data_IF_475429383350
#
_entry.id   IF_475429383350
#
_cell.length_a   1.000
_cell.length_b   1.000
_cell.length_c   1.000
_cell.angle_alpha   90.00
_cell.angle_beta   90.00
_cell.angle_gamma   90.00
#
_symmetry.space_group_name_H-M   'P 1'
#
loop_
_entity.id
_entity.type
_entity.pdbx_description
1 polymer ?
#
# COMPACT_ATOMS: atom_id res chain seq x y z
N UNK A 1 -33.92 -7.42 26.08
CA UNK A 1 -33.67 -8.17 25.00
C UNK A 1 -32.93 -9.37 24.76
N UNK A 2 -33.54 -10.19 24.44
CA UNK A 2 -33.22 -11.23 24.32
C UNK A 2 -32.92 -12.11 22.77
N UNK A 3 -31.78 -12.90 22.89
CA UNK A 3 -31.27 -13.72 21.97
C UNK A 3 -32.00 -14.94 21.68
N UNK A 4 -32.83 -14.63 20.70
CA UNK A 4 -33.32 -16.25 20.17
C UNK A 4 -32.79 -17.06 19.35
N UNK A 5 -32.09 -16.61 18.15
CA UNK A 5 -31.65 -17.73 17.09
C UNK A 5 -30.07 -17.12 16.27
N UNK A 6 -28.98 -17.88 16.14
CA UNK A 6 -28.47 -17.43 15.11
C UNK A 6 -28.32 -18.13 14.02
N UNK A 7 -28.26 -17.67 13.00
CA UNK A 7 -28.06 -17.75 11.69
C UNK A 7 -26.65 -17.21 10.92
N UNK A 8 -25.91 -18.81 10.54
CA UNK A 8 -24.49 -18.04 9.79
C UNK A 8 -24.48 -17.70 8.21
N UNK A 9 -23.79 -16.31 8.38
CA UNK A 9 -23.88 -16.11 7.01
C UNK A 9 -22.25 -16.09 6.33
N UNK A 10 -22.07 -15.77 4.94
CA UNK A 10 -20.98 -15.52 4.41
C UNK A 10 -20.05 -14.79 5.07
N UNK A 11 -18.56 -14.96 4.92
CA UNK A 11 -17.20 -14.17 5.38
C UNK A 11 -16.95 -13.87 6.79
N UNK A 12 -17.57 -15.20 7.91
CA UNK A 12 -18.06 -15.13 9.24
C UNK A 12 -18.49 -13.77 9.99
N UNK A 13 -19.83 -13.66 9.51
CA UNK A 13 -20.68 -12.87 9.86
C UNK A 13 -22.07 -13.73 10.51
N UNK A 14 -22.68 -13.22 11.35
CA UNK A 14 -24.24 -14.19 11.91
C UNK A 14 -25.32 -13.34 11.59
N UNK A 15 -26.20 -13.34 11.32
CA UNK A 15 -27.32 -12.75 11.67
C UNK A 15 -27.86 -13.21 13.00
N UNK A 16 -28.45 -12.38 14.18
CA UNK A 16 -28.49 -12.51 15.48
C UNK A 16 -29.91 -12.23 15.77
N UNK A 17 -30.90 -13.30 15.82
CA UNK A 17 -32.39 -12.45 16.06
C UNK A 17 -32.72 -11.83 17.03
N UNK A 18 -33.59 -11.00 17.42
CA UNK A 18 -33.60 -10.92 19.24
C UNK A 18 -35.04 -11.05 19.11
N UNK A 19 -35.74 -11.23 20.39
CA UNK A 19 -37.08 -11.42 21.02
C UNK A 19 -37.93 -9.99 20.99
N UNK A 20 -37.50 -9.31 20.41
CA UNK A 20 -38.22 -7.57 19.34
C UNK A 20 -38.40 -7.99 18.49
N UNK A 21 -38.15 -8.68 17.31
CA UNK A 21 -38.42 -9.44 16.01
C UNK A 21 -36.74 -8.04 15.31
N UNK A 22 -35.98 -7.68 15.84
CA UNK A 22 -34.91 -6.94 15.51
C UNK A 22 -33.81 -7.87 15.20
N UNK A 23 -33.05 -8.31 13.49
CA UNK A 23 -31.73 -9.00 12.96
C UNK A 23 -31.01 -7.92 13.08
N UNK A 24 -29.79 -8.37 14.00
CA UNK A 24 -28.03 -8.01 13.48
C UNK A 24 -27.42 -8.53 12.84
N UNK A 25 -26.71 -7.78 12.13
CA UNK A 25 -25.77 -8.70 11.36
C UNK A 25 -24.43 -8.38 12.66
N UNK A 26 -23.66 -9.44 12.71
CA UNK A 26 -22.63 -9.15 13.87
C UNK A 26 -21.68 -10.58 13.41
N UNK A 27 -20.21 -9.68 13.34
CA UNK A 27 -19.12 -10.10 12.87
C UNK A 27 -18.82 -11.36 14.49
N UNK A 28 -18.40 -12.56 13.93
CA UNK A 28 -17.83 -13.78 14.65
C UNK A 28 -16.96 -13.43 16.10
N UNK A 29 -15.98 -12.45 15.65
CA UNK A 29 -15.23 -11.81 16.70
C UNK A 29 -16.20 -10.98 17.65
N UNK A 30 -16.72 -10.28 17.41
CA UNK A 30 -17.90 -9.52 18.26
C UNK A 30 -18.36 -10.22 18.80
N UNK A 31 -19.08 -11.57 18.41
CA UNK A 31 -19.74 -12.62 19.27
C UNK A 31 -19.46 -13.18 20.18
N UNK A 32 -17.77 -13.60 19.64
CA UNK A 32 -17.17 -14.57 21.12
C UNK A 32 -16.70 -13.67 21.86
N UNK A 33 -16.11 -12.57 21.51
CA UNK A 33 -15.34 -11.18 22.62
C UNK A 33 -16.38 -10.86 23.52
N UNK A 34 -17.69 -10.93 22.99
CA UNK A 34 -18.76 -10.33 23.95
C UNK A 34 -19.49 -11.54 24.99
N UNK A 35 -18.90 -12.49 24.53
CA UNK A 35 -19.47 -13.90 24.98
C UNK A 35 -21.38 -14.35 24.89
N UNK A 36 -21.50 -13.53 23.30
CA UNK A 36 -23.03 -13.63 23.12
C UNK A 36 -23.99 -14.78 23.20
N UNK A 37 -23.14 -15.99 22.44
CA UNK A 37 -23.03 -17.80 23.11
C UNK A 37 -23.68 -18.31 24.13
N UNK A 38 -23.58 -17.68 25.06
CA UNK A 38 -23.77 -18.15 26.57
C UNK A 38 -24.68 -16.97 27.36
N UNK A 39 -24.82 -15.75 27.08
CA UNK A 39 -25.40 -14.93 28.28
C UNK A 39 -26.57 -14.04 26.61
N UNK A 40 -27.75 -14.88 26.83
CA UNK A 40 -28.30 -14.40 25.84
C UNK A 40 -29.52 -13.27 26.27
N UNK A 41 -29.49 -12.81 27.63
CA UNK A 41 -30.08 -11.64 27.63
C UNK A 41 -28.88 -10.36 27.80
N UNK A 42 -30.12 -9.39 27.24
CA UNK A 42 -28.79 -8.20 27.31
C UNK A 42 -29.69 -6.38 27.63
N UNK A 43 -28.68 -5.77 28.47
CA UNK A 43 -29.39 -4.21 28.44
C UNK A 43 -29.11 -3.85 26.89
N UNK A 44 -29.91 -2.99 27.01
CA UNK A 44 -29.87 -1.51 25.67
C UNK A 44 -28.46 -0.95 25.67
N UNK A 45 -27.27 -0.93 26.63
CA UNK A 45 -26.48 0.05 26.68
C UNK A 45 -25.09 -1.07 26.58
N UNK A 46 -25.12 -2.55 26.64
CA UNK A 46 -24.28 -3.37 26.40
C UNK A 46 -24.51 -3.35 24.46
N UNK A 47 -26.01 -3.66 24.40
CA UNK A 47 -26.22 -3.92 22.59
C UNK A 47 -25.75 -2.59 22.22
N UNK A 48 -25.36 -1.18 22.54
CA UNK A 48 -25.06 -0.24 21.61
C UNK A 48 -23.20 -0.68 21.63
N UNK A 49 -22.61 -0.56 23.07
CA UNK A 49 -21.83 -1.32 22.88
C UNK A 49 -21.22 -2.14 21.59
N UNK A 50 -22.12 -3.25 21.55
CA UNK A 50 -21.83 -4.57 20.62
C UNK A 50 -22.19 -4.01 19.04
N UNK A 51 -23.15 -2.70 19.15
CA UNK A 51 -23.16 -2.49 17.57
C UNK A 51 -21.89 -1.63 17.39
N UNK A 52 -21.65 -0.58 17.94
CA UNK A 52 -20.30 -0.19 17.54
C UNK A 52 -19.02 -0.55 17.53
N UNK A 53 -18.62 -1.47 18.37
CA UNK A 53 -17.82 -2.79 17.98
C UNK A 53 -17.65 -3.53 16.89
N UNK A 54 -19.06 -3.79 16.33
CA UNK A 54 -18.97 -4.50 15.45
C UNK A 54 -19.32 -3.50 13.91
N UNK A 55 -19.54 -2.27 14.31
CA UNK A 55 -19.20 -1.03 13.24
C UNK A 55 -17.58 -1.00 13.11
N UNK A 56 -16.73 -1.04 13.94
CA UNK A 56 -15.65 -0.90 14.21
C UNK A 56 -14.59 -2.37 13.01
N UNK A 57 -15.15 -3.75 13.45
CA UNK A 57 -15.11 -4.86 12.79
C UNK A 57 -14.99 -4.55 11.26
N UNK A 58 -16.71 -4.44 11.12
CA UNK A 58 -16.83 -4.22 9.40
C UNK A 58 -16.26 -3.18 8.94
N UNK A 59 -15.40 -1.89 9.32
CA UNK A 59 -14.46 -1.25 8.81
C UNK A 59 -12.91 -1.81 8.74
N UNK A 60 -12.44 -2.41 9.69
CA UNK A 60 -11.26 -3.18 10.01
C UNK A 60 -11.20 -4.21 8.63
N UNK A 61 -12.66 -5.36 8.57
CA UNK A 61 -12.26 -6.28 7.98
C UNK A 61 -12.66 -5.67 6.16
N UNK A 62 -13.30 -4.50 5.98
CA UNK A 62 -13.09 -3.60 4.68
C UNK A 62 -11.29 -3.24 4.43
N UNK A 63 -10.58 -2.87 4.87
CA UNK A 63 -9.47 -2.68 5.29
C UNK A 63 -8.24 -4.02 4.79
N UNK A 64 -9.05 -4.65 5.73
CA UNK A 64 -8.00 -6.15 5.36
C UNK A 64 -8.11 -6.48 4.22
N UNK A 65 -9.81 -6.76 3.40
CA UNK A 65 -9.89 -7.45 1.75
C UNK A 65 -8.99 -6.04 0.97
N UNK A 66 -9.08 -4.88 1.22
CA UNK A 66 -8.37 -3.98 0.23
C UNK A 66 -7.07 -3.67 0.42
N UNK A 67 -6.67 -4.53 1.60
CA UNK A 67 -4.91 -4.92 1.61
C UNK A 67 -4.74 -6.15 0.94
N UNK A 68 -5.64 -7.27 1.02
CA UNK A 68 -5.45 -8.37 0.26
C UNK A 68 -5.11 -8.35 -0.81
N UNK A 69 -5.70 -7.45 -2.07
CA UNK A 69 -5.30 -7.63 -3.52
C UNK A 69 -3.72 -6.79 -3.69
N UNK A 70 -3.42 -5.84 -2.79
CA UNK A 70 -1.68 -6.04 -3.15
C UNK A 70 -1.37 -4.92 -1.78
N UNK A 71 0.24 -4.80 -1.38
CA UNK A 71 0.34 -4.58 -0.18
C UNK A 71 0.09 -2.71 -0.45
N UNK A 72 -0.24 -2.25 0.71
CA UNK A 72 -0.77 -1.02 0.57
C UNK A 72 0.30 0.39 1.50
N UNK A 73 0.64 1.14 1.39
CA UNK A 73 0.78 2.19 2.61
C UNK A 73 0.18 2.74 3.49
N UNK A 74 0.65 3.30 4.79
CA UNK A 74 -0.24 3.19 5.70
C UNK A 74 -1.20 5.14 5.40
N UNK A 75 -0.50 5.82 4.48
CA UNK A 75 -1.33 6.68 4.09
C UNK A 75 -2.49 6.45 3.02
N UNK A 76 -2.34 5.37 1.95
CA UNK A 76 -3.12 4.54 0.76
C UNK A 76 -4.82 3.83 2.14
N UNK A 77 -3.94 3.63 3.02
CA UNK A 77 -5.19 3.06 3.96
C UNK A 77 -6.27 3.98 4.83
N UNK A 78 -5.50 5.08 5.14
CA UNK A 78 -6.13 6.53 5.60
C UNK A 78 -7.23 7.05 5.00
N UNK A 79 -6.87 7.47 3.47
CA UNK A 79 -7.39 7.45 2.21
C UNK A 79 -8.44 7.29 1.91
N UNK A 80 -8.38 5.48 1.99
CA UNK A 80 -9.61 4.80 1.87
C UNK A 80 -10.54 5.12 3.16
N UNK A 81 -10.34 4.92 4.15
CA UNK A 81 -11.03 4.99 5.19
C UNK A 81 -11.21 6.46 5.12
N UNK A 82 -10.75 7.89 4.95
CA UNK A 82 -11.41 8.90 4.32
C UNK A 82 -12.90 8.71 3.40
N UNK A 83 -12.40 7.97 2.41
CA UNK A 83 -13.38 7.79 0.88
C UNK A 83 -14.94 6.93 1.83
N UNK A 84 -14.52 6.40 2.64
CA UNK A 84 -15.63 5.82 3.50
C UNK A 84 -16.34 6.61 4.78
N UNK A 85 -15.87 7.46 4.67
CA UNK A 85 -16.33 8.95 5.67
C UNK A 85 -15.96 8.85 6.90
N UNK A 86 -14.87 7.51 7.16
CA UNK A 86 -14.61 7.87 8.45
C UNK A 86 -13.21 8.57 8.82
N UNK A 87 -13.29 9.18 9.68
CA UNK A 87 -12.77 10.56 10.27
C UNK A 87 -11.42 10.12 11.36
N UNK A 88 -11.70 9.36 12.22
CA UNK A 88 -11.23 8.51 13.51
C UNK A 88 -10.56 7.66 13.01
N UNK A 89 -9.27 7.20 12.25
CA UNK A 89 -8.79 6.34 11.65
C UNK A 89 -7.91 5.42 12.85
N UNK A 90 -7.09 6.16 13.60
CA UNK A 90 -5.89 6.08 14.53
C UNK A 90 -5.98 4.58 14.89
N UNK A 91 -7.12 4.27 15.88
CA UNK A 91 -7.63 2.44 16.19
C UNK A 91 -7.36 1.93 15.33
N UNK A 92 -8.14 2.07 13.88
CA UNK A 92 -7.69 0.93 12.97
C UNK A 92 -6.41 0.78 12.48
N UNK A 93 -5.97 1.64 12.03
CA UNK A 93 -4.52 1.78 11.71
C UNK A 93 -3.30 1.09 12.73
N UNK A 94 -3.54 1.51 13.81
CA UNK A 94 -2.74 0.50 14.83
C UNK A 94 -2.93 -0.49 15.10
N UNK A 95 -4.32 -1.21 14.89
CA UNK A 95 -4.22 -3.01 14.99
C UNK A 95 -4.00 -3.43 13.26
N UNK A 96 -3.74 -2.45 12.47
CA UNK A 96 -3.24 -2.70 11.07
C UNK A 96 -1.66 -3.16 11.05
N UNK A 97 -1.48 -2.56 11.70
CA UNK A 97 -0.04 -2.29 12.28
C UNK A 97 0.43 -3.69 12.66
N UNK A 98 0.03 -3.63 14.44
CA UNK A 98 -0.09 -4.48 15.03
C UNK A 98 0.19 -5.78 14.35
N UNK A 99 -1.04 -6.08 13.73
CA UNK A 99 -1.01 -7.14 12.74
C UNK A 99 -0.36 -7.76 11.81
N UNK A 100 0.71 -6.50 11.75
CA UNK A 100 1.37 -6.49 10.50
C UNK A 100 0.86 -7.04 8.89
N UNK A 101 -0.43 -5.98 9.27
CA UNK A 101 -1.20 -6.57 7.50
C UNK A 101 -0.73 -4.86 7.01
N UNK A 102 0.26 -3.77 7.47
CA UNK A 102 0.82 -2.96 6.74
C UNK A 102 1.98 -2.34 7.35
N UNK A 103 2.91 -2.35 6.77
CA UNK A 103 4.63 -2.00 7.16
C UNK A 103 4.73 -0.85 6.13
N UNK A 104 5.22 -0.10 6.09
CA UNK A 104 5.59 1.31 5.25
C UNK A 104 7.21 1.09 4.67
N UNK A 105 7.92 0.16 5.69
CA UNK A 105 9.14 -0.20 4.80
C UNK A 105 9.04 -1.47 3.97
N UNK A 106 7.93 -2.21 4.64
CA UNK A 106 7.49 -3.38 3.66
C UNK A 106 7.55 -3.19 2.69
N UNK A 107 6.41 -2.29 2.53
CA UNK A 107 6.00 -1.26 1.18
C UNK A 107 7.02 -0.58 0.61
N UNK A 108 7.75 -0.01 0.96
CA UNK A 108 8.74 0.85 0.36
C UNK A 108 9.78 -0.11 -0.37
N UNK A 109 10.13 -0.99 0.19
CA UNK A 109 11.32 -2.26 -0.58
C UNK A 109 10.32 -2.90 -1.44
N UNK A 110 9.25 -3.31 -1.27
CA UNK A 110 8.32 -3.84 -2.45
C UNK A 110 8.31 -2.70 -3.92
N UNK A 111 7.97 -1.62 -3.45
CA UNK A 111 8.01 -0.67 -4.30
C UNK A 111 9.36 -0.20 -4.95
N UNK A 112 10.12 0.03 -4.38
CA UNK A 112 11.58 0.34 -5.28
C UNK A 112 11.83 -0.84 -6.32
N UNK A 113 11.57 -2.42 -5.77
CA UNK A 113 11.95 -3.57 -6.33
C UNK A 113 11.28 -3.43 -7.89
N UNK A 114 9.99 -2.95 -7.47
CA UNK A 114 9.35 -3.16 -8.87
C UNK A 114 9.46 -2.10 -9.25
N UNK A 115 9.32 -1.11 -9.06
CA UNK A 115 9.61 0.31 -10.09
C UNK A 115 11.24 0.11 -11.00
N UNK A 116 12.18 -0.53 -10.25
CA UNK A 116 13.51 -0.96 -10.68
C UNK A 116 13.45 -2.05 -11.52
N UNK A 117 12.38 -3.06 -11.79
CA UNK A 117 12.43 -4.14 -12.56
C UNK A 117 11.58 -3.63 -13.86
N UNK A 118 10.38 -2.93 -13.26
CA UNK A 118 9.31 -2.89 -14.65
C UNK A 118 8.97 -1.62 -14.93
N UNK A 119 10.25 -0.45 -14.30
CA UNK A 119 9.96 0.83 -15.23
C UNK A 119 11.57 1.59 -15.67
N UNK A 120 11.50 2.63 -16.40
CA UNK A 120 12.98 3.31 -16.65
C UNK A 120 13.13 4.10 -15.74
N UNK A 121 12.61 4.04 -14.41
CA UNK A 121 12.95 5.05 -13.70
C UNK A 121 14.35 4.60 -12.59
N UNK A 122 15.00 5.73 -12.46
CA UNK A 122 16.11 6.09 -11.64
C UNK A 122 15.97 6.47 -10.13
N UNK A 123 17.01 6.16 -9.11
CA UNK A 123 16.49 6.17 -8.17
C UNK A 123 15.83 7.56 -7.20
N UNK A 124 16.20 8.73 -7.66
CA UNK A 124 15.68 10.01 -7.55
C UNK A 124 14.27 9.91 -8.11
N UNK A 125 13.59 9.98 -9.34
CA UNK A 125 12.43 9.56 -9.66
C UNK A 125 11.62 8.54 -8.22
N UNK A 126 12.41 7.47 -7.99
CA UNK A 126 11.43 6.35 -7.46
C UNK A 126 11.07 6.89 -6.33
N UNK A 127 12.16 8.03 -5.29
CA UNK A 127 11.78 8.68 -4.17
C UNK A 127 10.28 9.62 -4.29
N UNK A 128 10.41 10.51 -5.98
CA UNK A 128 10.01 11.32 -5.86
C UNK A 128 8.15 10.62 -5.80
N UNK A 129 8.23 9.49 -6.23
CA UNK A 129 7.13 8.89 -6.42
C UNK A 129 6.42 7.85 -4.80
N UNK A 130 7.79 7.78 -3.92
CA UNK A 130 7.43 7.22 -2.56
C UNK A 130 7.04 8.86 -1.74
N UNK A 131 7.51 9.65 -1.69
CA UNK A 131 6.87 10.83 -0.92
C UNK A 131 5.40 10.83 -1.53
N UNK A 132 5.23 10.92 -2.46
CA UNK A 132 3.44 10.93 -2.68
C UNK A 132 2.55 9.59 -1.70
N UNK A 133 2.88 8.74 -0.95
CA UNK A 133 2.92 8.35 -0.36
C UNK A 133 3.09 8.39 1.27
N UNK A 134 3.61 9.50 1.28
CA UNK A 134 4.00 10.16 2.95
C UNK A 134 4.88 9.17 3.37
N UNK A 135 5.91 8.36 3.25
CA UNK A 135 6.76 7.69 3.85
C UNK A 135 7.72 8.16 4.32
N UNK A 136 8.58 7.76 5.64
CA UNK A 136 9.21 8.86 6.28
C UNK A 136 10.72 8.33 5.61
N UNK A 137 11.56 9.86 5.48
CA UNK A 137 12.49 10.05 4.12
C UNK A 137 13.54 9.25 4.96
N UNK A 138 13.86 9.03 5.74
CA UNK A 138 14.72 7.92 6.68
C UNK A 138 14.96 6.40 5.88
N UNK A 139 12.84 6.29 5.72
CA UNK A 139 13.00 4.62 5.43
C UNK A 139 13.49 4.51 3.52
N UNK A 140 13.04 5.86 3.18
CA UNK A 140 13.13 5.71 1.53
C UNK A 140 14.69 5.84 1.40
N UNK A 141 15.67 6.60 2.19
CA UNK A 141 16.85 6.79 2.05
C UNK A 141 17.60 5.89 2.13
N UNK A 142 17.43 4.67 3.28
CA UNK A 142 17.76 3.74 3.69
C UNK A 142 17.61 2.60 2.25
N UNK A 143 16.10 2.47 1.93
CA UNK A 143 16.43 1.49 0.60
C UNK A 143 16.93 1.96 -0.62
N UNK A 144 16.66 3.18 -0.62
CA UNK A 144 17.43 4.16 -2.03
C UNK A 144 18.96 3.33 -1.99
N UNK A 145 19.69 4.16 -1.23
CA UNK A 145 21.23 3.49 -1.32
C UNK A 145 21.36 1.94 -1.40
N UNK A 146 20.31 0.75 -1.09
CA UNK A 146 20.82 -0.14 -0.97
C UNK A 146 20.70 -0.48 -2.38
N UNK A 147 20.24 0.34 -3.49
CA UNK A 147 20.12 -0.19 -4.36
C UNK A 147 21.66 -0.66 -5.30
N UNK A 148 21.51 -1.74 -5.91
CA UNK A 148 23.35 -2.27 -6.10
C UNK A 148 23.35 -1.29 -7.46
N UNK A 149 24.36 -0.86 -7.47
CA UNK A 149 25.30 0.06 -8.52
C UNK A 149 25.40 -1.09 -10.28
N UNK A 150 25.26 -2.17 -9.90
CA UNK A 150 25.63 -2.80 -10.89
C UNK A 150 24.28 -2.79 -11.76
N UNK A 151 22.89 -2.61 -10.92
CA UNK A 151 21.79 -3.10 -11.04
C UNK A 151 21.67 -1.83 -12.32
N UNK A 152 21.60 -0.29 -11.52
CA UNK A 152 21.60 0.94 -12.21
C UNK A 152 21.97 1.11 -13.38
N UNK A 153 23.58 0.94 -13.16
CA UNK A 153 24.36 0.79 -14.97
C UNK A 153 23.80 -0.12 -15.82
N UNK A 154 23.42 -1.54 -15.67
CA UNK A 154 22.85 -2.19 -16.47
C UNK A 154 21.38 -1.82 -16.90
N UNK A 155 20.89 -0.76 -16.28
CA UNK A 155 19.48 -0.48 -16.56
C UNK A 155 19.38 0.84 -17.43
N UNK A 156 20.32 1.63 -16.96
CA UNK A 156 20.89 3.16 -17.85
C UNK A 156 21.63 2.45 -19.43
N UNK A 157 22.72 1.31 -19.40
CA UNK A 157 22.96 0.60 -20.85
C UNK A 157 21.94 0.26 -22.02
N UNK A 158 20.80 -0.35 -21.03
CA UNK A 158 19.42 -1.14 -21.36
C UNK A 158 18.93 0.47 -22.16
N UNK A 159 18.20 1.72 -21.70
CA UNK A 159 17.89 2.37 -22.10
C UNK A 159 18.56 3.16 -23.19
N UNK A 160 20.06 3.41 -22.88
CA UNK A 160 21.13 4.03 -24.15
C UNK A 160 21.21 3.52 -25.48
N UNK A 161 21.40 1.82 -25.43
CA UNK A 161 20.84 1.21 -26.33
C UNK A 161 19.74 0.68 -27.12
N UNK A 162 18.72 1.36 -26.56
CA UNK A 162 17.03 1.54 -26.99
C UNK A 162 17.04 2.82 -27.55
N UNK A 163 17.34 3.52 -27.19
CA UNK A 163 17.53 4.94 -27.32
C UNK A 163 18.30 5.52 -28.76
N UNK A 164 19.55 4.45 -28.83
CA UNK A 164 20.10 4.44 -29.96
C UNK A 164 19.49 4.20 -31.25
N UNK A 165 18.82 2.74 -31.18
CA UNK A 165 18.27 2.04 -32.02
C UNK A 165 16.51 2.83 -32.24
N UNK A 166 16.36 3.36 -31.53
CA UNK A 166 14.66 4.51 -31.50
C UNK A 166 14.90 5.81 -32.19
N UNK A 167 16.70 6.61 -32.35
CA UNK A 167 16.65 7.83 -32.72
C UNK A 167 17.96 7.86 -33.99
N UNK A 168 17.29 6.82 -34.59
CA UNK A 168 18.86 6.82 -35.97
C UNK A 168 18.80 8.04 -36.83
N UNK A 169 17.99 9.19 -36.51
CA UNK A 169 18.09 9.92 -37.38
C UNK A 169 19.28 10.77 -36.92
N UNK A 170 20.04 10.63 -35.47
CA UNK A 170 20.61 11.94 -34.78
C UNK A 170 21.78 10.62 -34.78
N UNK A 171 23.01 11.65 -34.47
CA UNK A 171 24.07 11.23 -34.16
C UNK A 171 24.90 12.18 -33.30
N UNK A 172 26.40 11.91 -32.82
CA UNK A 172 27.45 12.69 -32.36
C UNK A 172 26.57 13.38 -30.67
N UNK A 173 26.64 14.65 -30.89
CA UNK A 173 26.46 15.26 -29.64
C UNK A 173 24.75 15.08 -29.51
N UNK A 174 23.90 15.57 -30.56
CA UNK A 174 22.71 15.65 -30.69
C UNK A 174 22.15 14.64 -29.99
N UNK A 175 22.81 13.03 -30.21
CA UNK A 175 22.43 11.82 -29.79
C UNK A 175 22.52 11.98 -27.92
N UNK A 176 23.65 12.01 -27.55
CA UNK A 176 24.13 12.10 -26.60
C UNK A 176 23.68 12.86 -25.52
N UNK A 177 22.84 14.32 -26.07
CA UNK A 177 22.12 15.32 -25.29
C UNK A 177 20.96 14.76 -25.00
N UNK A 178 20.12 14.21 -26.18
CA UNK A 178 18.86 13.34 -26.44
C UNK A 178 19.02 12.03 -24.98
N UNK A 179 19.99 11.59 -24.81
CA UNK A 179 20.05 10.25 -24.37
C UNK A 179 20.04 10.58 -22.96
N UNK A 180 20.96 11.64 -22.69
CA UNK A 180 21.33 12.45 -21.32
C UNK A 180 20.13 12.99 -20.67
N UNK A 181 19.36 13.90 -21.42
CA UNK A 181 17.96 14.15 -21.06
C UNK A 181 16.94 13.09 -20.36
N UNK A 182 16.54 12.17 -21.10
CA UNK A 182 16.41 10.90 -20.90
C UNK A 182 16.41 10.54 -19.35
N UNK A 183 17.95 9.99 -19.34
CA UNK A 183 18.14 9.59 -18.42
C UNK A 183 17.98 10.39 -17.29
N UNK A 184 18.15 11.23 -17.17
CA UNK A 184 18.40 12.87 -16.05
C UNK A 184 16.59 12.61 -15.66
N UNK A 185 15.73 12.81 -16.93
CA UNK A 185 14.45 13.12 -16.67
C UNK A 185 13.90 11.69 -15.75
N UNK A 186 14.22 10.49 -16.01
CA UNK A 186 14.15 9.38 -15.19
C UNK A 186 14.19 9.47 -13.82
N UNK A 187 15.52 10.41 -13.52
CA UNK A 187 16.03 10.27 -12.06
C UNK A 187 17.19 9.46 -11.80
N UNK A 188 17.94 9.00 -13.03
CA UNK A 188 19.42 8.63 -12.59
C UNK A 188 20.37 10.04 -12.35
N UNK A 189 21.12 9.75 -11.20
CA UNK A 189 22.59 10.85 -10.99
C UNK A 189 23.18 11.23 -12.06
N UNK A 190 23.52 12.61 -12.02
CA UNK A 190 24.36 13.30 -13.19
C UNK A 190 25.93 12.70 -13.22
N UNK A 191 26.52 12.10 -12.32
CA UNK A 191 28.02 11.64 -12.61
C UNK A 191 27.87 10.69 -13.11
N UNK A 192 26.97 9.34 -12.68
CA UNK A 192 26.47 8.25 -13.32
C UNK A 192 26.32 8.27 -14.80
N UNK A 193 25.26 9.02 -14.92
CA UNK A 193 24.96 9.30 -16.64
C UNK A 193 26.56 9.37 -17.37
N UNK A 194 27.09 10.43 -17.13
CA UNK A 194 28.36 10.94 -17.79
C UNK A 194 29.40 10.39 -17.87
N UNK A 195 29.88 9.46 -16.61
CA UNK A 195 30.62 8.47 -16.13
C UNK A 195 30.12 7.24 -17.40
N UNK A 196 28.52 6.62 -17.45
CA UNK A 196 28.63 5.78 -18.70
C UNK A 196 28.29 5.97 -20.41
N UNK A 197 27.56 7.55 -20.74
CA UNK A 197 27.66 8.04 -21.80
C UNK A 197 29.18 8.27 -22.48
N UNK A 198 30.46 8.26 -21.50
CA UNK A 198 31.76 7.95 -22.18
C UNK A 198 32.01 7.04 -22.33
N UNK A 199 31.86 5.89 -22.73
CA UNK A 199 31.69 5.00 -23.07
C UNK A 199 31.57 4.16 -24.54
N UNK A 200 30.69 5.27 -24.71
CA UNK A 200 29.71 5.24 -26.35
C UNK A 200 30.22 6.26 -27.00
N UNK A 201 29.92 5.79 -28.15
CA UNK A 201 30.53 6.04 -29.33
C UNK A 201 29.19 6.59 -29.95
N UNK A 202 28.65 7.89 -30.28
CA UNK A 202 27.73 8.62 -31.14
C UNK A 202 27.69 8.62 -31.88
#
# INVERSE_FOLDING_TARGET
MKIEKYESINNGQYKIYLSDGTILKINSDVIINNNLLYKKERDNTLLNKILKENDHANIYNKCVKYISVRLRSKKEIIDYLKKLNIDNTADIIDKLTKNNLINDEVFTKAFIKDKINFTSYGPYRIRQELNKYNIDNEIIDKYIKDIDEEILIGKIDKQINKMIKSNRKYSGNILKSKIYNNLYNNGFDKDMIINILNNYNF
#
